data_IF_654376657648
#
_entry.id   IF_654376657648
#
_cell.length_a   1.000
_cell.length_b   1.000
_cell.length_c   1.000
_cell.angle_alpha   90.00
_cell.angle_beta   90.00
_cell.angle_gamma   90.00
#
_symmetry.space_group_name_H-M   'P 1'
#
loop_
_entity.id
_entity.type
_entity.pdbx_description
1 polymer ?
#
# COMPACT_ATOMS: atom_id res chain seq x y z
N UNK A 1 25.07 -0.75 -0.71
CA UNK A 1 25.83 -2.21 -0.39
C UNK A 1 24.41 -3.04 0.30
N UNK A 2 23.90 -4.20 -0.45
CA UNK A 2 22.96 -5.17 0.69
C UNK A 2 23.96 -6.01 1.58
N UNK A 3 23.87 -6.24 2.85
CA UNK A 3 24.29 -7.02 3.56
C UNK A 3 23.77 -8.20 3.60
N UNK A 4 23.92 -9.24 2.88
CA UNK A 4 23.96 -10.79 3.44
C UNK A 4 24.09 -11.41 4.81
N UNK A 5 23.10 -10.76 5.61
CA UNK A 5 22.52 -11.27 6.65
C UNK A 5 21.05 -12.26 6.38
N UNK A 6 20.85 -13.10 7.28
CA UNK A 6 20.35 -14.43 7.16
C UNK A 6 18.96 -14.47 6.77
N UNK A 7 18.61 -14.84 5.73
CA UNK A 7 17.40 -14.70 4.81
C UNK A 7 15.79 -14.96 4.89
N UNK A 8 15.24 -14.28 6.39
CA UNK A 8 14.49 -14.26 6.65
C UNK A 8 13.88 -14.04 8.20
N UNK A 9 13.02 -14.54 8.52
CA UNK A 9 12.70 -14.35 9.96
C UNK A 9 11.92 -15.63 10.73
N UNK A 10 12.78 -15.96 11.61
CA UNK A 10 12.15 -17.27 12.26
C UNK A 10 10.83 -16.95 13.14
N UNK A 11 9.57 -17.65 12.68
CA UNK A 11 7.98 -17.03 13.55
C UNK A 11 8.40 -18.61 14.03
N UNK A 12 7.50 -18.89 14.98
CA UNK A 12 7.28 -20.18 16.18
C UNK A 12 7.92 -21.30 14.90
N UNK A 13 9.53 -20.97 15.01
CA UNK A 13 10.07 -22.11 15.01
C UNK A 13 9.78 -22.65 13.09
N UNK A 14 9.65 -21.59 12.46
CA UNK A 14 9.17 -21.50 10.53
C UNK A 14 9.95 -20.77 10.58
N UNK A 15 10.94 -20.48 9.64
CA UNK A 15 11.93 -19.79 8.85
C UNK A 15 10.84 -19.51 7.60
N UNK A 16 10.82 -17.71 7.42
CA UNK A 16 10.09 -17.56 6.40
C UNK A 16 11.54 -16.12 5.55
N UNK A 17 11.72 -17.15 4.08
CA UNK A 17 12.61 -16.29 3.90
C UNK A 17 12.30 -14.62 3.12
N UNK A 18 13.17 -13.84 3.49
CA UNK A 18 12.62 -12.33 2.94
C UNK A 18 11.77 -11.98 1.15
N UNK A 19 12.12 -12.77 0.49
CA UNK A 19 10.95 -13.73 -0.96
C UNK A 19 9.74 -13.73 -0.37
N UNK A 20 9.69 -14.87 0.26
CA UNK A 20 8.66 -15.59 0.69
C UNK A 20 7.41 -14.23 1.74
N UNK A 21 8.48 -13.40 2.72
CA UNK A 21 8.16 -12.74 3.18
C UNK A 21 7.08 -11.45 2.50
N UNK A 22 7.73 -11.10 1.14
CA UNK A 22 7.38 -10.02 0.27
C UNK A 22 6.21 -10.22 -0.72
N UNK A 23 6.19 -11.97 -0.91
CA UNK A 23 5.53 -12.55 -1.29
C UNK A 23 3.73 -12.46 -0.66
N UNK A 24 4.12 -12.67 0.61
CA UNK A 24 3.15 -12.72 1.22
C UNK A 24 2.68 -11.11 1.87
N UNK A 25 3.60 -10.54 1.55
CA UNK A 25 2.98 -9.12 1.78
C UNK A 25 2.24 -8.07 0.52
N UNK A 26 2.01 -8.60 -0.50
CA UNK A 26 1.52 -8.52 -1.34
C UNK A 26 0.36 -9.48 -1.92
N UNK A 27 0.62 -10.49 -1.72
CA UNK A 27 -0.70 -11.37 -2.09
C UNK A 27 -2.09 -11.55 -1.08
N UNK A 28 -0.91 -11.49 -0.09
CA UNK A 28 -2.45 -11.49 1.13
C UNK A 28 -3.51 -10.55 0.94
N UNK A 29 -2.62 -9.20 1.29
CA UNK A 29 -3.72 -8.13 1.02
C UNK A 29 -4.79 -8.27 -0.67
N UNK A 30 -4.23 -8.55 -1.48
CA UNK A 30 -4.67 -8.85 -2.83
C UNK A 30 -5.85 -9.70 -2.29
N UNK A 31 -5.36 -10.68 -2.10
CA UNK A 31 -6.79 -11.94 -2.13
C UNK A 31 -7.91 -11.44 -0.83
N UNK A 32 -7.50 -11.13 0.11
CA UNK A 32 -8.60 -10.52 0.98
C UNK A 32 -9.52 -9.39 0.53
N UNK A 33 -8.98 -8.47 -0.29
CA UNK A 33 -9.60 -7.47 -0.85
C UNK A 33 -10.66 -8.23 -2.25
N UNK A 34 -10.09 -9.23 -2.58
CA UNK A 34 -10.88 -9.74 -3.97
C UNK A 34 -11.85 -10.53 -3.49
N UNK A 35 -11.57 -11.27 -2.40
CA UNK A 35 -12.61 -12.35 -1.90
C UNK A 35 -13.66 -11.55 -0.67
N UNK A 36 -13.17 -10.51 0.16
CA UNK A 36 -14.47 -9.59 0.52
C UNK A 36 -14.66 -9.00 0.12
N UNK A 37 -14.53 -7.84 -1.05
CA UNK A 37 -15.27 -7.34 -2.31
C UNK A 37 -16.24 -8.10 -3.01
N UNK A 38 -15.75 -9.86 -3.40
CA UNK A 38 -16.80 -10.20 -4.06
C UNK A 38 -18.33 -10.42 -3.01
N UNK A 39 -17.36 -11.55 -1.90
CA UNK A 39 -18.71 -11.40 -0.63
C UNK A 39 -19.87 -10.35 -1.09
N UNK A 40 -18.95 -9.43 -0.81
CA UNK A 40 -20.08 -8.01 -0.63
C UNK A 40 -20.77 -7.34 -1.96
N UNK A 41 -20.55 -7.90 -3.01
CA UNK A 41 -21.22 -8.00 -4.08
C UNK A 41 -21.86 -9.08 -4.36
N UNK A 42 -22.01 -10.33 -3.96
CA UNK A 42 -22.72 -11.19 -4.16
C UNK A 42 -23.52 -11.56 -3.30
N UNK A 43 -23.51 -11.06 -2.09
CA UNK A 43 -24.75 -11.16 -0.98
C UNK A 43 -24.65 -9.75 -1.30
N UNK A 44 -25.49 -9.01 -1.89
CA UNK A 44 -26.44 -8.29 -1.98
C UNK A 44 -26.24 -6.79 -1.38
N UNK A 45 -25.31 -6.73 -0.55
CA UNK A 45 -24.63 -5.90 0.41
C UNK A 45 -24.24 -4.36 -0.27
N UNK A 46 -23.88 -4.51 -1.37
CA UNK A 46 -22.90 -3.95 -2.17
C UNK A 46 -24.59 -2.67 -2.58
N UNK A 47 -24.04 -1.36 -1.96
CA UNK A 47 -24.81 -0.38 -1.80
C UNK A 47 -24.85 0.39 -3.44
N UNK A 48 -24.35 0.40 -4.20
CA UNK A 48 -24.00 1.15 -5.49
C UNK A 48 -22.51 0.16 -6.30
N UNK A 49 -22.49 -0.09 -7.54
CA UNK A 49 -21.00 -0.31 -8.30
C UNK A 49 -20.79 0.91 -8.90
N UNK A 50 -19.56 1.38 -8.97
CA UNK A 50 -18.39 1.25 -8.43
C UNK A 50 -18.77 1.30 -6.86
N UNK A 51 -17.74 0.74 -5.71
CA UNK A 51 -17.79 1.13 -4.30
C UNK A 51 -16.45 0.63 -3.89
N UNK A 52 -16.18 1.44 -2.88
CA UNK A 52 -15.04 1.47 -2.31
C UNK A 52 -14.74 0.25 -1.75
N UNK A 53 -13.68 -0.21 -1.34
CA UNK A 53 -12.65 -1.29 -1.33
C UNK A 53 -13.34 -1.35 0.50
N UNK A 54 -12.86 -0.50 1.08
CA UNK A 54 -13.72 -0.31 2.63
C UNK A 54 -15.14 -0.39 2.83
N UNK A 55 -15.86 -0.59 1.69
CA UNK A 55 -17.04 -0.72 1.84
C UNK A 55 -17.31 -2.02 2.11
N UNK A 56 -16.24 -2.63 1.58
CA UNK A 56 -16.52 -4.41 1.49
C UNK A 56 -16.79 -4.37 3.23
N UNK A 57 -16.02 -3.55 4.59
CA UNK A 57 -16.46 -4.05 5.18
C UNK A 57 -17.26 -4.01 5.93
N UNK A 58 -18.87 -4.08 5.36
CA UNK A 58 -19.92 -4.38 5.97
C UNK A 58 -20.30 -5.16 6.64
N UNK A 59 -21.37 -5.60 8.16
CA UNK A 59 -21.41 -6.29 8.48
C UNK A 59 -21.73 -7.95 8.14
N UNK A 60 -21.17 -9.22 7.98
CA UNK A 60 -21.39 -10.20 7.37
C UNK A 60 -20.09 -10.92 7.36
N UNK A 61 -19.86 -11.73 6.62
CA UNK A 61 -18.60 -12.64 6.06
C UNK A 61 -17.10 -12.02 5.90
N UNK A 62 -18.32 -11.16 4.40
CA UNK A 62 -17.07 -10.17 4.07
C UNK A 62 -16.31 -9.05 5.24
N UNK A 63 -16.60 -8.90 6.46
CA UNK A 63 -16.17 -7.93 7.13
C UNK A 63 -15.21 -9.03 7.94
N UNK A 64 -15.40 -10.15 7.95
CA UNK A 64 -14.89 -11.19 8.90
C UNK A 64 -13.30 -11.40 7.61
N UNK A 65 -13.64 -11.28 6.26
CA UNK A 65 -12.57 -11.44 5.88
C UNK A 65 -11.95 -10.50 5.57
N UNK A 66 -12.24 -9.11 5.53
CA UNK A 66 -11.71 -7.98 5.36
C UNK A 66 -10.81 -7.31 6.63
N UNK A 67 -11.48 -7.35 7.81
CA UNK A 67 -10.80 -7.52 8.85
C UNK A 67 -10.02 -8.62 9.20
N UNK A 68 -10.09 -9.18 9.44
CA UNK A 68 -8.88 -10.61 9.80
C UNK A 68 -7.30 -10.27 8.83
N UNK A 69 -7.52 -10.35 7.18
CA UNK A 69 -6.59 -10.59 6.16
C UNK A 69 -6.35 -9.30 6.34
N UNK A 70 -6.45 -7.76 6.35
CA UNK A 70 -5.86 -6.96 6.33
C UNK A 70 -5.83 -6.51 8.07
N UNK A 71 -5.81 -6.84 8.76
CA UNK A 71 -5.18 -7.09 10.47
C UNK A 71 -3.80 -7.51 9.95
N UNK A 72 -4.07 -8.77 9.76
CA UNK A 72 -2.87 -10.07 9.45
C UNK A 72 -1.83 -9.27 8.32
N UNK A 73 -1.99 -8.38 7.49
CA UNK A 73 -1.78 -8.23 6.34
C UNK A 73 -1.08 -6.90 6.66
N UNK A 74 -1.21 -6.15 7.87
CA UNK A 74 -0.56 -5.11 8.51
C UNK A 74 0.54 -5.42 9.31
N UNK A 75 0.45 -6.67 9.83
CA UNK A 75 1.70 -6.88 10.82
C UNK A 75 2.78 -7.31 9.91
N UNK A 76 2.38 -7.78 8.84
CA UNK A 76 3.02 -8.77 7.77
C UNK A 76 3.90 -7.23 6.65
N UNK A 77 3.07 -6.35 6.72
CA UNK A 77 3.88 -5.30 6.16
C UNK A 77 4.74 -4.36 6.99
N UNK A 78 4.68 -4.30 8.47
CA UNK A 78 5.32 -3.71 9.54
C UNK A 78 6.75 -4.25 9.66
N UNK A 79 6.81 -6.07 9.54
CA UNK A 79 7.75 -7.08 9.70
C UNK A 79 8.66 -7.35 8.69
N UNK A 80 8.24 -6.80 7.27
CA UNK A 80 8.52 -6.58 6.20
C UNK A 80 9.52 -5.44 5.76
N UNK A 81 9.08 -4.28 6.47
CA UNK A 81 9.52 -3.03 6.28
C UNK A 81 11.04 -2.57 7.09
N UNK A 82 10.31 -3.28 8.23
CA UNK A 82 12.01 -3.71 9.34
C UNK A 82 12.57 -4.55 8.75
N UNK A 83 12.55 -5.40 8.55
CA UNK A 83 13.42 -6.63 7.70
C UNK A 83 14.02 -5.61 6.14
N UNK A 84 13.86 -5.52 5.61
CA UNK A 84 13.73 -4.54 4.19
C UNK A 84 15.12 -3.49 4.82
N UNK A 85 14.67 -2.80 5.91
CA UNK A 85 15.32 -1.80 6.55
C UNK A 85 16.82 -2.16 7.09
N UNK A 86 16.59 -3.47 7.57
CA UNK A 86 18.34 -3.73 7.80
C UNK A 86 19.09 -3.87 7.38
N UNK A 87 18.75 -4.74 6.14
CA UNK A 87 19.59 -4.92 5.09
C UNK A 87 19.99 -3.88 4.22
N UNK A 88 19.32 -2.40 4.49
CA UNK A 88 20.12 -1.26 3.86
C UNK A 88 21.42 -0.91 4.44
N UNK A 89 22.56 -0.86 4.12
CA UNK A 89 24.03 -0.12 4.72
C UNK A 89 23.89 1.39 4.92
N UNK A 90 23.37 1.89 3.81
CA UNK A 90 23.79 3.61 4.20
C UNK A 90 22.76 3.61 5.10
N UNK A 91 22.61 3.64 6.15
CA UNK A 91 21.57 4.66 7.47
C UNK A 91 21.84 5.63 7.56
N UNK A 92 22.11 6.87 7.23
CA UNK A 92 22.11 7.79 7.15
C UNK A 92 21.74 9.04 6.43
N UNK A 93 21.42 7.98 5.32
CA UNK A 93 20.49 8.92 4.15
C UNK A 93 19.20 9.19 4.35
N UNK A 94 18.55 10.44 4.11
CA UNK A 94 17.21 10.64 4.21
C UNK A 94 16.46 9.95 3.93
N UNK A 95 16.55 9.22 3.15
CA UNK A 95 15.60 8.02 2.52
C UNK A 95 15.13 7.18 3.14
N UNK A 96 16.57 6.67 4.09
CA UNK A 96 16.68 5.26 5.05
C UNK A 96 15.96 5.41 6.42
N UNK A 97 15.86 6.89 6.17
CA UNK A 97 15.11 7.35 7.52
C UNK A 97 13.71 7.48 7.49
N UNK A 98 12.98 7.64 6.09
CA UNK A 98 12.05 7.98 5.59
C UNK A 98 10.79 6.48 5.36
N UNK A 99 11.76 5.52 5.03
CA UNK A 99 11.48 4.20 5.05
C UNK A 99 11.18 3.42 6.45
N UNK A 100 12.34 4.13 7.26
CA UNK A 100 12.23 3.07 8.99
C UNK A 100 10.79 3.75 9.25
N UNK A 101 10.44 4.73 9.16
CA UNK A 101 9.14 5.59 9.20
C UNK A 101 8.06 4.94 8.89
N UNK A 102 7.94 5.20 7.45
CA UNK A 102 7.05 4.97 6.64
C UNK A 102 6.42 4.08 6.90
N UNK A 103 7.24 3.14 6.16
CA UNK A 103 7.09 1.73 5.95
C UNK A 103 5.99 0.94 7.14
N UNK A 104 6.57 0.92 8.73
CA UNK A 104 5.76 0.79 9.69
C UNK A 104 4.84 1.29 10.06
N UNK A 105 4.57 2.72 9.50
CA UNK A 105 3.27 3.35 10.00
C UNK A 105 2.49 3.00 9.05
N UNK A 106 2.59 2.62 7.96
CA UNK A 106 1.52 2.33 6.86
C UNK A 106 0.85 0.83 7.22
N UNK A 107 2.06 0.07 7.76
CA UNK A 107 1.09 -1.22 8.38
C UNK A 107 0.51 -1.29 9.50
N UNK A 108 0.97 -0.61 9.97
CA UNK A 108 -0.07 -0.07 11.53
C UNK A 108 -1.43 0.76 10.99
N UNK A 109 -1.08 1.24 10.25
CA UNK A 109 -2.27 2.20 9.55
C UNK A 109 -3.36 1.23 9.00
N UNK A 110 -2.58 -0.13 7.93
CA UNK A 110 -3.60 -0.86 7.97
C UNK A 110 -4.34 -1.52 8.55
N UNK A 111 -3.84 -1.80 9.79
CA UNK A 111 -4.57 -2.99 10.68
C UNK A 111 -5.53 -1.80 11.22
N UNK A 112 -5.29 -0.27 11.58
CA UNK A 112 -6.24 0.20 12.69
C UNK A 112 -7.34 0.47 11.64
N UNK A 113 -7.05 0.59 10.04
CA UNK A 113 -8.18 0.81 9.25
C UNK A 113 -8.94 -0.64 8.79
N UNK A 114 -7.95 -1.52 9.27
CA UNK A 114 -9.08 -2.95 9.15
C UNK A 114 -9.93 -2.96 10.31
N UNK A 115 -9.89 -2.58 11.45
CA UNK A 115 -10.95 -2.07 12.97
C UNK A 115 -11.67 -1.06 12.84
N UNK A 116 -11.08 -0.20 12.34
CA UNK A 116 -12.00 1.17 12.53
C UNK A 116 -12.80 1.12 10.86
N UNK A 117 -13.79 0.77 10.49
CA UNK A 117 -14.74 0.29 9.58
C UNK A 117 -15.40 1.84 8.96
N UNK A 118 -15.96 1.61 8.39
CA UNK A 118 -15.97 2.95 7.34
C UNK A 118 -17.54 3.73 7.78
N UNK A 119 -18.42 2.62 7.96
CA UNK A 119 -19.76 2.70 8.44
C UNK A 119 -20.05 3.67 9.88
N UNK A 120 -18.58 2.94 10.82
CA UNK A 120 -18.96 3.32 12.57
C UNK A 120 -18.17 4.07 12.74
N UNK A 121 -16.88 4.65 12.28
CA UNK A 121 -15.73 5.00 12.33
C UNK A 121 -15.11 5.59 11.34
N UNK A 122 -16.14 6.51 10.38
CA UNK A 122 -15.68 7.38 8.93
C UNK A 122 -14.42 8.35 8.80
N UNK A 123 -14.35 8.76 10.47
CA UNK A 123 -13.36 9.73 10.58
C UNK A 123 -11.68 8.97 10.89
N UNK A 124 -11.86 8.21 12.07
CA UNK A 124 -10.59 7.22 12.08
C UNK A 124 -10.42 6.53 10.97
N UNK A 125 -11.42 6.18 10.29
CA UNK A 125 -10.77 5.27 8.92
C UNK A 125 -10.19 6.09 8.03
N UNK A 126 -10.75 7.28 7.81
CA UNK A 126 -10.43 8.33 6.56
C UNK A 126 -8.63 8.43 6.96
N UNK A 127 -8.88 9.04 8.43
CA UNK A 127 -7.15 9.14 8.72
C UNK A 127 -6.63 7.89 8.61
N UNK A 128 -6.61 6.86 9.05
CA UNK A 128 -6.03 5.63 8.69
C UNK A 128 -5.46 5.10 7.25
N UNK A 129 -6.67 5.46 6.23
CA UNK A 129 -6.66 5.46 4.70
C UNK A 129 -4.97 6.66 4.71
N UNK A 130 -5.64 7.31 4.76
CA UNK A 130 -4.32 8.91 4.41
C UNK A 130 -3.13 8.02 4.85
N UNK A 131 -3.25 8.29 6.28
CA UNK A 131 -1.76 7.27 6.79
C UNK A 131 -0.75 6.68 5.96
N UNK A 132 -1.95 5.40 5.75
CA UNK A 132 -1.93 3.86 4.67
C UNK A 132 -0.93 4.55 3.44
N UNK A 133 -2.27 5.23 2.82
CA UNK A 133 -1.79 5.68 1.34
C UNK A 133 -0.39 6.61 1.15
N UNK A 134 -0.30 7.87 1.92
CA UNK A 134 0.88 8.30 2.13
C UNK A 134 2.22 7.82 2.38
N UNK A 135 1.95 6.59 3.95
CA UNK A 135 3.06 6.21 3.66
C UNK A 135 3.93 5.20 3.16
N UNK A 136 3.19 4.52 2.31
CA UNK A 136 2.89 3.69 1.86
C UNK A 136 4.00 4.20 0.36
N UNK A 137 3.05 5.12 0.09
CA UNK A 137 4.02 5.84 -1.18
C UNK A 137 5.10 6.29 -0.44
N UNK A 138 5.57 7.11 0.61
CA UNK A 138 6.46 7.68 0.85
C UNK A 138 7.53 6.65 1.20
N UNK A 139 7.09 5.42 1.62
CA UNK A 139 8.04 3.81 1.75
C UNK A 139 8.46 3.32 0.47
N UNK A 140 7.49 3.30 -0.67
CA UNK A 140 7.72 2.62 -1.62
C UNK A 140 8.92 4.04 -2.75
N UNK A 141 8.66 4.87 -2.66
CA UNK A 141 9.24 5.88 -2.91
C UNK A 141 11.10 5.99 -2.77
N UNK A 142 10.84 5.63 -1.29
CA UNK A 142 12.11 5.62 -0.52
C UNK A 142 12.91 3.98 -1.26
N UNK A 143 12.10 3.06 -0.71
CA UNK A 143 12.74 1.43 -2.16
C UNK A 143 13.11 1.89 -2.93
N UNK A 144 12.13 2.81 -3.76
CA UNK A 144 13.01 3.13 -5.28
C UNK A 144 14.21 3.84 -4.91
N UNK A 145 14.68 4.96 -4.19
CA UNK A 145 15.61 5.31 -4.32
C UNK A 145 17.07 4.49 -3.08
N UNK A 146 16.44 3.25 -2.62
CA UNK A 146 17.26 2.94 -2.22
C UNK A 146 17.50 1.44 -2.19
N UNK A 147 16.59 0.56 -3.06
CA UNK A 147 17.02 -0.44 -4.10
C UNK A 147 17.24 0.24 -5.49
N UNK A 148 17.80 -0.03 -5.88
CA UNK A 148 18.89 0.83 -7.28
C UNK A 148 19.41 -0.47 -8.07
N UNK A 149 19.45 -1.82 -7.33
CA UNK A 149 20.24 -2.87 -7.40
C UNK A 149 19.37 -3.67 -8.26
N UNK A 150 19.95 -4.26 -9.44
CA UNK A 150 19.09 -5.45 -10.28
C UNK A 150 19.34 -5.37 -11.94
N UNK A 151 18.24 -6.10 -12.20
CA UNK A 151 18.02 -6.27 -13.83
C UNK A 151 17.45 -4.92 -14.57
N UNK A 152 17.63 -3.63 -13.58
CA UNK A 152 16.15 -2.95 -13.96
C UNK A 152 14.95 -3.09 -14.09
N UNK A 153 14.61 -4.34 -14.25
CA UNK A 153 13.27 -4.76 -14.48
C UNK A 153 12.51 -4.41 -13.19
N UNK A 154 13.09 -4.93 -11.79
CA UNK A 154 11.89 -4.37 -11.20
C UNK A 154 11.96 -2.87 -10.47
N UNK A 155 13.27 -1.69 -10.70
CA UNK A 155 13.10 -0.44 -10.93
C UNK A 155 11.50 0.11 -11.79
N UNK A 156 12.00 -0.53 -13.41
CA UNK A 156 11.10 -0.15 -13.93
C UNK A 156 9.13 -0.67 -13.80
N UNK A 157 9.37 -1.63 -13.21
CA UNK A 157 8.28 -2.07 -12.64
C UNK A 157 7.51 -0.75 -11.28
N UNK A 158 8.45 -1.14 -10.68
CA UNK A 158 8.23 0.12 -8.98
C UNK A 158 7.84 1.64 -9.69
N UNK A 159 8.75 2.31 -10.67
CA UNK A 159 8.43 3.55 -11.76
C UNK A 159 7.00 2.69 -11.56
N UNK A 160 6.58 2.17 -12.41
CA UNK A 160 5.10 2.35 -12.50
C UNK A 160 3.91 2.10 -11.66
N UNK A 161 4.08 1.41 -10.32
CA UNK A 161 3.45 0.97 -9.24
C UNK A 161 3.56 2.50 -8.84
N UNK A 162 4.63 3.80 -8.66
CA UNK A 162 4.36 4.70 -8.15
C UNK A 162 3.24 5.55 -8.97
N UNK A 163 3.62 5.65 -9.90
CA UNK A 163 2.42 6.76 -10.97
C UNK A 163 1.34 5.94 -10.58
N UNK A 164 1.06 4.94 -11.08
CA UNK A 164 -0.70 4.18 -10.30
C UNK A 164 -0.74 4.74 -8.86
N UNK A 165 -0.29 4.79 -8.19
CA UNK A 165 -0.46 5.11 -6.78
C UNK A 165 -0.57 6.94 -6.65
N UNK A 166 0.63 7.63 -7.17
CA UNK A 166 0.11 8.79 -7.14
C UNK A 166 -1.23 9.49 -8.06
N UNK A 167 -1.68 8.62 -9.16
CA UNK A 167 -2.83 8.83 -9.61
C UNK A 167 -3.94 8.95 -9.19
N UNK A 168 -3.79 7.72 -8.38
CA UNK A 168 -4.88 7.36 -7.59
C UNK A 168 -5.23 7.90 -6.77
N UNK A 169 -4.16 8.26 -5.66
CA UNK A 169 -4.03 9.76 -4.82
C UNK A 169 -4.79 10.72 -5.08
N UNK A 170 -4.09 11.33 -6.32
CA UNK A 170 -4.72 12.66 -6.24
C UNK A 170 -6.34 12.99 -7.01
N UNK A 171 -6.68 11.45 -8.10
CA UNK A 171 -7.51 11.45 -8.12
C UNK A 171 -8.90 10.98 -7.22
N UNK A 172 -8.37 10.14 -6.58
CA UNK A 172 -9.62 10.10 -5.52
C UNK A 172 -9.55 11.59 -4.52
N UNK A 173 -8.89 12.07 -4.18
CA UNK A 173 -8.57 13.02 -3.36
C UNK A 173 -9.57 13.90 -3.74
N UNK A 174 -9.56 14.74 -5.14
CA UNK A 174 -9.51 15.44 -5.94
C UNK A 174 -11.14 15.45 -6.18
N UNK A 175 -11.45 14.16 -6.58
CA UNK A 175 -12.89 13.45 -6.43
C UNK A 175 -13.81 14.19 -5.15
N UNK A 176 -13.59 13.20 -4.36
CA UNK A 176 -14.17 13.33 -3.14
C UNK A 176 -13.89 15.29 -2.49
N UNK A 177 -13.35 15.52 -2.24
CA UNK A 177 -13.05 16.74 -1.80
C UNK A 177 -13.08 18.27 -2.70
N UNK A 178 -13.32 17.55 -3.86
CA UNK A 178 -13.79 18.53 -5.06
C UNK A 178 -15.56 18.24 -5.06
N UNK A 179 -15.72 17.49 -5.08
CA UNK A 179 -17.59 17.12 -5.08
C UNK A 179 -18.00 17.91 -3.42
N UNK A 180 -17.22 17.48 -2.52
CA UNK A 180 -17.58 17.77 -0.96
C UNK A 180 -17.48 19.36 -1.07
N UNK A 181 -16.76 20.21 -1.96
CA UNK A 181 -16.42 21.45 -1.76
C UNK A 181 -17.72 22.64 -2.69
N UNK A 182 -17.74 21.87 -4.06
CA UNK A 182 -18.85 22.32 -4.56
C UNK A 182 -20.56 21.94 -4.09
N UNK A 183 -20.70 20.92 -3.16
CA UNK A 183 -21.99 20.58 -2.54
C UNK A 183 -21.72 20.79 -1.29
N UNK A 184 -21.16 21.64 -0.55
CA UNK A 184 -21.05 21.37 0.81
C UNK A 184 -22.07 21.97 1.93
N UNK A 185 -23.71 22.39 1.11
CA UNK A 185 -24.91 22.92 2.07
C UNK A 185 -25.26 21.20 2.01
N UNK A 186 -24.89 19.99 1.10
CA UNK A 186 -25.72 18.71 1.83
C UNK A 186 -24.71 17.95 2.50
N UNK A 187 -23.63 18.55 3.36
CA UNK A 187 -23.01 17.35 4.03
C UNK A 187 -22.91 17.89 5.66
N UNK A 188 -23.39 17.58 6.26
CA UNK A 188 -23.12 16.93 7.57
C UNK A 188 -22.24 17.11 8.24
N UNK A 189 -20.64 17.58 8.27
CA UNK A 189 -19.63 17.16 8.38
C UNK A 189 -19.74 16.08 9.84
N UNK A 190 -20.74 15.70 10.14
CA UNK A 190 -20.90 14.68 11.19
C UNK A 190 -22.03 13.76 10.81
N UNK A 191 -22.56 13.80 9.65
CA UNK A 191 -23.57 12.67 9.25
C UNK A 191 -22.55 11.41 8.88
N UNK A 192 -23.32 10.45 8.83
CA UNK A 192 -22.31 8.89 9.41
C UNK A 192 -22.62 7.93 8.69
N UNK A 193 -22.23 7.07 8.02
CA UNK A 193 -22.72 5.57 7.72
C UNK A 193 -23.20 5.73 6.10
N UNK A 194 -24.01 5.13 5.78
CA UNK A 194 -24.93 4.72 4.56
C UNK A 194 -25.19 6.03 3.81
N UNK A 195 -25.90 6.84 4.81
CA UNK A 195 -26.82 8.09 3.70
C UNK A 195 -25.33 9.13 3.43
N UNK A 196 -24.15 9.39 4.10
CA UNK A 196 -22.96 9.97 3.49
C UNK A 196 -22.51 9.44 2.20
N UNK A 197 -22.86 7.69 2.34
CA UNK A 197 -22.10 7.13 0.99
C UNK A 197 -22.71 7.29 0.01
N UNK A 198 -24.11 7.38 -0.15
CA UNK A 198 -24.93 7.57 -1.13
C UNK A 198 -24.96 8.98 -1.54
N UNK A 199 -25.00 10.17 -0.71
CA UNK A 199 -24.44 11.50 -1.09
C UNK A 199 -23.24 11.89 -1.80
N UNK A 200 -22.46 11.00 -1.47
CA UNK A 200 -21.23 11.21 -2.04
C UNK A 200 -20.90 10.14 -3.73
N UNK A 201 -21.84 8.98 -3.86
CA UNK A 201 -22.14 8.52 -5.04
C UNK A 201 -21.38 8.52 -6.17
N UNK A 202 -22.02 10.25 -6.74
CA UNK A 202 -21.21 10.78 -8.21
C UNK A 202 -19.89 10.71 -8.15
N UNK A 203 -19.32 11.30 -6.74
CA UNK A 203 -18.02 11.23 -6.62
C UNK A 203 -17.37 9.78 -6.78
N UNK A 204 -17.41 9.07 -5.94
CA UNK A 204 -17.39 7.74 -5.70
C UNK A 204 -17.35 7.11 -6.69
N UNK A 205 -18.16 7.46 -8.08
CA UNK A 205 -18.32 6.32 -9.62
C UNK A 205 -16.75 6.58 -10.14
N UNK A 206 -16.01 7.84 -9.40
CA UNK A 206 -14.76 8.47 -9.96
C UNK A 206 -13.43 7.90 -9.14
N UNK A 207 -13.58 7.95 -7.42
CA UNK A 207 -13.07 7.89 -6.59
C UNK A 207 -12.70 6.06 -6.51
N UNK A 208 -13.52 5.57 -6.64
CA UNK A 208 -13.23 3.97 -6.32
C UNK A 208 -12.44 2.93 -7.20
N UNK A 209 -12.47 3.64 -8.59
CA UNK A 209 -11.87 3.37 -9.27
C UNK A 209 -10.32 3.65 -9.76
N UNK A 210 -10.18 4.93 -8.79
CA UNK A 210 -9.02 5.74 -8.08
C UNK A 210 -8.53 4.93 -7.38
N UNK A 211 -8.97 4.34 -5.95
CA UNK A 211 -8.56 3.50 -4.85
C UNK A 211 -8.10 2.08 -5.45
N UNK A 212 -8.79 1.70 -6.52
CA UNK A 212 -8.09 0.13 -6.77
C UNK A 212 -6.59 0.37 -8.02
N UNK A 213 -6.99 1.62 -8.47
CA UNK A 213 -5.43 1.82 -9.44
C UNK A 213 -4.71 2.15 -7.95
N UNK A 214 -4.94 3.00 -7.21
CA UNK A 214 -3.45 3.43 -6.01
C UNK A 214 -3.62 2.00 -5.03
N UNK A 215 -4.42 1.07 -4.88
CA UNK A 215 -3.75 -0.04 -4.13
C UNK A 215 -3.17 -0.91 -5.19
N UNK A 216 -3.51 -1.46 -6.31
CA UNK A 216 -2.83 -1.59 -7.06
C UNK A 216 -1.26 -1.39 -7.47
N UNK A 217 -0.79 -0.02 -7.77
CA UNK A 217 -0.02 0.32 -7.80
C UNK A 217 1.10 -0.01 -6.10
N UNK A 218 0.60 0.46 -5.25
CA UNK A 218 0.91 -0.18 -3.82
C UNK A 218 1.52 -1.66 -3.70
N UNK A 219 0.54 -2.53 -4.00
CA UNK A 219 0.86 -3.92 -4.44
C UNK A 219 2.43 -4.11 -5.60
N UNK A 220 1.46 -3.61 -6.54
CA UNK A 220 2.90 -3.53 -7.91
C UNK A 220 4.32 -3.08 -7.74
N UNK A 221 4.51 -1.93 -6.33
CA UNK A 221 5.69 -1.54 -5.95
C UNK A 221 6.79 -2.61 -4.98
N UNK A 222 5.36 -3.12 -4.19
CA UNK A 222 6.18 -4.59 -3.47
C UNK A 222 6.50 -5.30 -4.10
N UNK A 223 5.41 -5.66 -4.92
CA UNK A 223 6.28 -6.92 -6.27
C UNK A 223 7.03 -6.96 -6.51
N UNK A 224 7.47 -5.48 -7.14
CA UNK A 224 9.13 -5.17 -7.58
C UNK A 224 10.00 -5.75 -6.68
N UNK A 225 10.49 -5.08 -5.42
CA UNK A 225 11.54 -5.36 -4.51
C UNK A 225 11.44 -7.20 -4.42
N UNK A 226 10.83 -8.01 -4.50
CA UNK A 226 10.83 -8.99 -4.76
C UNK A 226 11.45 -9.59 -5.91
N UNK A 227 11.09 -8.95 -7.34
CA UNK A 227 12.15 -9.08 -8.36
C UNK A 227 13.49 -8.74 -8.02
N UNK A 228 14.07 -7.73 -7.23
CA UNK A 228 15.44 -7.07 -7.39
C UNK A 228 15.97 -8.58 -6.06
N UNK A 229 15.32 -8.52 -5.22
CA UNK A 229 16.22 -9.65 -4.45
C UNK A 229 16.52 -10.56 -4.81
N UNK A 230 15.00 -11.48 -5.23
CA UNK A 230 15.99 -12.84 -6.16
C UNK A 230 16.77 -12.64 -7.19
N UNK A 231 17.32 -11.83 -8.23
CA UNK A 231 18.03 -11.32 -8.87
C UNK A 231 19.81 -10.78 -8.05
N UNK A 232 19.44 -10.42 -6.88
CA UNK A 232 20.41 -10.21 -5.96
C UNK A 232 20.97 -11.84 -5.37
N UNK A 233 19.94 -12.72 -4.69
CA UNK A 233 20.07 -13.82 -4.99
C UNK A 233 20.59 -15.39 -5.56
N UNK A 234 20.38 -14.70 -6.84
CA UNK A 234 20.87 -15.90 -8.06
C UNK A 234 22.07 -15.19 -8.45
N UNK A 235 22.70 -13.90 -7.64
CA UNK A 235 24.02 -13.95 -7.85
C UNK A 235 24.47 -12.97 -9.57
N UNK A 236 23.52 -12.44 -9.48
CA UNK A 236 23.64 -11.34 -10.60
C UNK A 236 24.34 -9.77 -9.73
N UNK A 237 25.81 -9.56 -10.03
CA UNK A 237 26.44 -8.33 -9.74
C UNK A 237 24.98 -7.14 -9.91
N UNK A 238 25.04 -6.15 -8.64
CA UNK A 238 24.29 -5.35 -8.65
C UNK A 238 25.45 -4.18 -9.98
N UNK A 239 24.33 -3.96 -11.30
CA UNK A 239 24.90 -2.95 -11.76
C UNK A 239 25.23 -1.77 -10.66
N UNK A 240 26.98 -1.76 -10.69
CA UNK A 240 27.37 -0.39 -9.79
C UNK A 240 26.78 0.50 -11.23
N UNK A 241 26.29 1.92 -10.94
CA UNK A 241 26.48 3.04 -11.47
C UNK A 241 27.90 3.73 -11.83
N UNK A 242 28.31 3.40 -12.56
CA UNK A 242 29.47 4.18 -12.79
C UNK A 242 28.88 5.73 -12.96
N UNK A 243 29.64 6.64 -11.81
CA UNK A 243 29.37 8.25 -11.94
C UNK A 243 29.81 8.63 -13.35
N UNK A 244 28.92 9.21 -14.26
CA UNK A 244 29.13 9.50 -15.52
C UNK A 244 30.28 10.67 -15.27
N UNK A 245 31.25 10.32 -16.07
CA UNK A 245 32.51 11.31 -16.26
C UNK A 245 32.18 12.49 -16.14
N UNK A 246 32.32 13.46 -15.02
CA UNK A 246 32.17 14.96 -14.96
C UNK A 246 32.34 15.75 -16.11
N UNK A 247 31.59 16.01 -17.36
CA UNK A 247 31.76 17.14 -18.64
C UNK A 247 32.10 18.14 -17.69
N UNK A 248 32.57 18.38 -16.94
CA UNK A 248 33.06 19.94 -16.64
C UNK A 248 34.93 19.21 -16.03
N UNK A 249 35.67 19.13 -16.82
CA UNK A 249 37.01 19.02 -17.03
C UNK A 249 37.03 19.69 -17.89
N UNK A 250 37.32 20.37 -18.95
CA UNK A 250 37.75 21.47 -19.95
C UNK A 250 37.79 23.26 -19.40
#
# INVERSE_FOLDING_TARGET
MIRNEDDGITFAGVHISDVRLIWIGWVLPLVTIVCSMSVHALSGNARAIPFFVSESDYPGLERWIFTSGLAVSGVVICSLSYRLNRRIQNKESGWHRTASVAGPLAGLALTGLAIANIYDAIILHTLASVVLFGGGFAWGASMHQLYTFGTGSGKKLRIKGLWMTAIGIATMHVSIGGYILLHREKFDMWGTGIGMLDLLQPAINIAAPAEYLLIGGLLVVMASIGKDIRALDDGHPATQHEPEPSLLAE
#
